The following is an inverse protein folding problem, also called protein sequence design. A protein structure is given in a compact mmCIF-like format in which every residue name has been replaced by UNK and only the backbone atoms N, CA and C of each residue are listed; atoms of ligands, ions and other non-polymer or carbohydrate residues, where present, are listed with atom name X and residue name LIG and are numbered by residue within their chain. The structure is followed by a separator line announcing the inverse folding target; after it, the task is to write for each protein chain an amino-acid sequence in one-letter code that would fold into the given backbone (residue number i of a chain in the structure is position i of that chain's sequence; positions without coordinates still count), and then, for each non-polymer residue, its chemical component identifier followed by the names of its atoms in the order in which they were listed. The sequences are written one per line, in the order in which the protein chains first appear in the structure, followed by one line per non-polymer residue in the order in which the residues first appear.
data_IF_136753773404
#
_entry.id   IF_136753773404
#
_cell.length_a   1.000
_cell.length_b   1.000
_cell.length_c   1.000
_cell.angle_alpha   90.00
_cell.angle_beta   90.00
_cell.angle_gamma   90.00
#
_symmetry.space_group_name_H-M   'P 1'
#
loop_
_entity.id
_entity.type
_entity.pdbx_description
1 polymer ?
#
# COMPACT_ATOMS: atom_id res chain seq x y z
N UNK A 1 -12.86 -6.83 -9.49
CA UNK A 1 -13.84 -6.69 -7.90
C UNK A 1 -13.66 -8.17 -7.42
N UNK A 2 -13.27 -8.74 -6.27
CA UNK A 2 -13.69 -10.12 -6.31
C UNK A 2 -14.18 -10.05 -5.17
N UNK A 3 -15.90 -10.57 -4.69
CA UNK A 3 -16.81 -10.62 -3.72
C UNK A 3 -16.71 -12.25 -3.60
N UNK A 4 -17.33 -11.92 -2.25
CA UNK A 4 -17.68 -13.02 -1.67
C UNK A 4 -19.37 -13.22 -1.16
N UNK A 5 -19.51 -14.48 -1.13
CA UNK A 5 -20.94 -14.78 -0.80
C UNK A 5 -20.76 -14.75 0.78
N UNK A 6 -21.92 -14.63 1.22
CA UNK A 6 -21.97 -14.99 2.83
C UNK A 6 -21.71 -16.02 3.16
N UNK A 7 -21.44 -17.24 2.93
CA UNK A 7 -20.75 -18.80 3.71
C UNK A 7 -19.34 -18.57 3.26
N UNK A 8 -19.24 -18.10 2.01
CA UNK A 8 -17.48 -17.94 1.81
C UNK A 8 -17.01 -17.34 2.90
N UNK A 9 -17.48 -15.97 2.97
CA UNK A 9 -17.49 -15.14 3.93
C UNK A 9 -17.00 -15.45 5.28
N UNK A 10 -17.68 -16.33 5.73
CA UNK A 10 -18.02 -16.53 6.77
C UNK A 10 -16.83 -17.79 7.23
N UNK A 11 -16.59 -18.38 6.26
CA UNK A 11 -15.14 -19.57 6.37
C UNK A 11 -13.96 -18.89 6.44
N UNK A 12 -13.76 -17.83 5.71
CA UNK A 12 -12.67 -17.16 5.57
C UNK A 12 -12.30 -16.12 7.18
N UNK A 13 -13.22 -15.73 7.36
CA UNK A 13 -13.13 -15.00 8.89
C UNK A 13 -13.30 -15.98 10.38
N UNK A 14 -13.27 -17.38 9.99
CA UNK A 14 -13.70 -18.07 10.68
C UNK A 14 -14.69 -18.03 11.71
N UNK A 15 -15.71 -17.57 11.41
CA UNK A 15 -17.28 -17.17 12.05
C UNK A 15 -18.10 -18.06 11.45
N UNK A 16 -19.98 -17.89 12.25
CA UNK A 16 -20.45 -18.27 11.55
C UNK A 16 -21.16 -17.27 10.49
N UNK A 17 -22.34 -17.67 9.61
CA UNK A 17 -23.53 -17.36 8.94
C UNK A 17 -24.28 -16.29 10.03
N UNK A 18 -24.51 -16.81 10.76
CA UNK A 18 -25.34 -15.68 11.67
C UNK A 18 -24.65 -15.01 12.73
N UNK A 19 -23.60 -14.83 12.88
CA UNK A 19 -22.59 -13.61 13.34
C UNK A 19 -22.50 -12.53 11.81
N UNK A 20 -22.49 -13.00 10.98
CA UNK A 20 -22.41 -12.09 9.72
C UNK A 20 -23.91 -11.29 9.69
N UNK A 21 -24.74 -12.19 10.12
CA UNK A 21 -26.09 -11.75 9.56
C UNK A 21 -26.70 -10.64 11.10
N UNK A 22 -26.24 -10.93 12.14
CA UNK A 22 -26.02 -9.87 12.99
C UNK A 22 -25.48 -9.13 13.16
N UNK A 23 -24.12 -9.09 12.29
CA UNK A 23 -22.94 -7.80 12.42
C UNK A 23 -23.58 -6.98 11.35
N UNK A 24 -24.42 -7.23 10.65
CA UNK A 24 -25.38 -6.66 9.35
C UNK A 24 -26.32 -5.93 9.96
N UNK A 25 -27.35 -6.34 10.74
CA UNK A 25 -28.13 -5.59 11.33
C UNK A 25 -27.70 -5.17 12.82
N UNK A 26 -27.11 -4.66 13.35
CA UNK A 26 -26.10 -3.94 14.47
C UNK A 26 -25.30 -2.76 13.74
N UNK A 27 -24.98 -3.09 12.48
CA UNK A 27 -24.47 -1.89 11.60
C UNK A 27 -22.43 -2.32 12.20
N UNK A 28 -22.23 -3.22 12.45
CA UNK A 28 -20.35 -3.27 12.92
C UNK A 28 -20.12 -3.93 11.84
N UNK A 29 -20.56 -4.39 10.91
CA UNK A 29 -20.06 -4.53 9.49
C UNK A 29 -21.19 -4.71 8.36
N UNK A 30 -21.53 -4.16 7.64
CA UNK A 30 -22.74 -3.69 6.90
C UNK A 30 -22.52 -4.74 5.19
N UNK A 31 -23.43 -5.64 5.21
CA UNK A 31 -23.23 -6.45 3.53
C UNK A 31 -23.43 -4.95 2.84
N UNK A 32 -23.15 -5.23 2.07
CA UNK A 32 -23.89 -5.16 0.10
C UNK A 32 -24.71 -5.78 -0.17
N UNK A 33 -25.50 -5.54 -1.31
CA UNK A 33 -27.11 -6.22 -1.57
C UNK A 33 -26.96 -6.40 -2.63
N UNK A 34 -27.35 -7.64 -3.62
CA UNK A 34 -27.52 -7.35 -4.93
C UNK A 34 -28.98 -6.97 -5.34
N UNK A 35 -29.52 -6.78 -6.46
CA UNK A 35 -30.48 -6.26 -6.90
C UNK A 35 -31.88 -7.24 -7.02
N UNK A 36 -31.54 -8.59 -5.90
CA UNK A 36 -32.09 -9.53 -5.43
C UNK A 36 -32.02 -9.83 -3.98
N UNK A 37 -31.51 -8.50 -3.25
CA UNK A 37 -31.15 -8.56 -1.92
C UNK A 37 -30.77 -9.50 -1.20
N UNK A 38 -29.84 -10.42 -2.07
CA UNK A 38 -28.48 -11.59 -1.35
C UNK A 38 -27.65 -10.40 -1.01
N UNK A 39 -27.01 -10.76 0.77
CA UNK A 39 -25.73 -10.81 0.72
C UNK A 39 -24.82 -10.61 0.35
N UNK A 40 -23.56 -9.97 0.26
CA UNK A 40 -22.21 -10.23 -0.45
C UNK A 40 -21.59 -9.36 0.74
N UNK A 41 -20.59 -10.04 0.66
CA UNK A 41 -19.02 -8.81 1.25
C UNK A 41 -17.99 -8.42 -0.21
N UNK A 42 -17.23 -7.30 0.12
CA UNK A 42 -16.19 -7.18 -0.70
C UNK A 42 -15.02 -7.71 0.15
N UNK A 43 -13.41 -7.77 -0.88
CA UNK A 43 -12.23 -8.03 -0.50
C UNK A 43 -11.51 -6.99 0.41
N UNK A 44 -11.92 -6.08 0.24
CA UNK A 44 -11.61 -4.83 1.14
C UNK A 44 -12.45 -4.70 2.64
N UNK A 45 -13.32 -5.37 2.81
CA UNK A 45 -14.62 -5.68 4.27
C UNK A 45 -13.80 -7.07 4.56
N UNK A 46 -13.26 -7.66 3.88
CA UNK A 46 -12.57 -9.01 4.31
C UNK A 46 -10.87 -8.35 5.18
N UNK A 47 -10.25 -7.56 5.09
CA UNK A 47 -9.42 -6.99 5.27
C UNK A 47 -9.24 -6.13 6.67
N UNK A 48 -10.51 -5.24 6.38
CA UNK A 48 -11.32 -4.75 7.50
C UNK A 48 -11.20 -5.42 8.92
N UNK A 49 -11.85 -6.67 8.79
CA UNK A 49 -12.25 -7.96 10.15
C UNK A 49 -11.16 -8.34 10.28
N UNK A 50 -10.17 -8.76 9.43
CA UNK A 50 -8.99 -9.24 9.27
C UNK A 50 -7.93 -8.26 10.27
N UNK A 51 -8.23 -7.17 10.08
CA UNK A 51 -7.52 -6.07 11.20
C UNK A 51 -5.82 -5.90 9.65
N UNK A 52 -6.14 -6.68 8.73
CA UNK A 52 -4.70 -6.68 8.49
C UNK A 52 -5.34 -4.88 7.55
N UNK A 53 -4.70 -3.98 7.61
CA UNK A 53 -4.59 -2.91 7.37
C UNK A 53 -3.81 -3.11 5.73
N UNK A 54 -4.90 -2.73 4.11
CA UNK A 54 -3.98 -2.55 3.67
C UNK A 54 -2.69 -1.69 3.41
N UNK A 55 -1.83 -2.44 4.21
CA UNK A 55 -0.33 -1.16 3.84
C UNK A 55 -0.68 -0.74 2.35
N UNK A 56 -1.49 -0.07 2.50
CA UNK A 56 -1.13 1.13 0.80
C UNK A 56 0.16 1.02 0.22
N UNK A 57 0.86 0.18 -0.60
CA UNK A 57 2.28 0.55 -0.80
C UNK A 57 2.24 1.46 -1.56
N UNK A 58 3.45 2.15 -0.97
CA UNK A 58 3.58 3.56 -1.67
C UNK A 58 4.41 3.23 -2.80
N UNK A 59 5.07 3.43 -3.79
CA UNK A 59 6.21 3.79 -5.04
C UNK A 59 6.92 4.78 -4.78
N UNK A 60 7.93 4.46 -4.37
CA UNK A 60 8.85 5.32 -3.71
C UNK A 60 10.26 5.47 -4.54
N UNK A 61 10.71 6.69 -5.06
CA UNK A 61 11.96 6.58 -5.47
C UNK A 61 13.10 7.25 -4.62
N UNK A 62 14.56 6.77 -4.48
CA UNK A 62 15.52 7.49 -3.98
C UNK A 62 16.70 8.29 -4.57
N UNK A 63 17.29 9.35 -5.17
CA UNK A 63 18.25 9.58 -5.60
C UNK A 63 19.33 10.08 -4.34
N UNK A 64 20.64 9.83 -4.97
CA UNK A 64 21.33 10.78 -4.02
C UNK A 64 23.16 10.49 -4.71
N UNK A 65 23.46 11.75 -4.86
CA UNK A 65 25.08 12.37 -5.08
C UNK A 65 25.81 12.52 -3.64
N UNK A 66 27.48 12.37 -3.82
CA UNK A 66 27.91 13.00 -2.97
C UNK A 66 28.36 14.12 -2.57
N UNK A 67 28.23 15.01 -3.47
CA UNK A 67 28.61 16.06 -3.44
C UNK A 67 27.62 17.79 -3.82
N UNK A 68 27.83 18.79 -3.40
CA UNK A 68 26.54 19.82 -3.58
C UNK A 68 26.90 19.96 -4.89
N UNK A 69 28.46 19.76 -5.66
CA UNK A 69 29.14 19.93 -7.26
C UNK A 69 27.83 19.25 -8.25
N UNK A 70 27.63 18.39 -7.73
CA UNK A 70 26.88 16.81 -8.68
C UNK A 70 25.23 17.34 -8.44
N UNK A 71 24.80 18.74 -8.30
CA UNK A 71 23.38 18.98 -8.23
C UNK A 71 22.82 18.32 -9.62
N UNK A 72 23.59 18.47 -10.75
CA UNK A 72 22.62 18.61 -11.72
C UNK A 72 22.98 16.75 -12.26
N UNK A 73 23.70 16.10 -11.33
CA UNK A 73 23.65 14.80 -11.78
C UNK A 73 22.60 14.18 -11.21
N UNK A 74 22.47 14.67 -10.23
CA UNK A 74 21.34 14.32 -9.18
C UNK A 74 19.51 14.89 -9.88
N UNK A 75 19.49 15.79 -10.53
CA UNK A 75 18.47 16.10 -11.29
C UNK A 75 18.01 15.35 -12.37
N UNK A 76 19.62 14.93 -13.04
CA UNK A 76 19.64 13.90 -14.61
C UNK A 76 19.04 12.50 -14.03
N UNK A 77 19.17 12.01 -12.61
CA UNK A 77 19.01 10.63 -11.93
C UNK A 77 17.37 10.45 -11.71
N UNK A 78 17.31 11.59 -10.99
CA UNK A 78 15.61 11.72 -10.86
C UNK A 78 14.89 11.86 -12.03
N UNK A 79 15.41 12.67 -13.08
CA UNK A 79 14.42 12.43 -14.74
C UNK A 79 14.55 10.98 -14.72
N UNK A 80 15.58 10.35 -15.21
CA UNK A 80 15.64 9.34 -15.44
C UNK A 80 14.88 8.12 -14.88
N UNK A 81 14.81 8.48 -13.76
CA UNK A 81 13.85 7.07 -12.98
C UNK A 81 12.43 7.40 -12.72
N UNK A 82 11.96 8.77 -13.02
CA UNK A 82 10.85 9.18 -13.77
C UNK A 82 10.06 8.90 -14.63
N UNK A 83 11.41 8.87 -15.55
CA UNK A 83 10.71 8.21 -16.95
C UNK A 83 10.90 6.76 -17.02
N UNK A 84 11.91 5.89 -16.43
CA UNK A 84 11.53 4.66 -16.22
C UNK A 84 10.26 4.24 -15.62
N UNK A 85 10.06 4.53 -14.38
CA UNK A 85 9.00 4.51 -13.95
C UNK A 85 7.91 4.63 -14.64
N UNK A 86 7.29 5.55 -15.55
CA UNK A 86 6.33 6.15 -16.40
C UNK A 86 6.10 5.48 -17.36
N UNK A 87 6.94 5.26 -18.06
CA UNK A 87 6.96 3.45 -19.40
C UNK A 87 7.05 2.32 -18.49
N UNK A 88 7.03 2.23 -17.74
CA UNK A 88 6.84 0.70 -16.85
C UNK A 88 5.89 0.72 -16.34
N UNK A 89 4.89 2.05 -16.00
CA UNK A 89 3.47 2.09 -15.20
C UNK A 89 3.44 2.22 -14.02
N UNK A 90 4.77 2.36 -12.92
CA UNK A 90 4.92 2.68 -12.00
C UNK A 90 4.56 4.24 -11.80
N UNK A 91 3.33 4.33 -11.38
CA UNK A 91 3.32 5.98 -10.12
C UNK A 91 3.67 6.37 -9.36
N UNK A 92 5.00 7.11 -9.12
CA UNK A 92 5.83 7.18 -8.16
C UNK A 92 4.77 8.14 -7.30
N UNK A 93 4.58 7.75 -5.97
CA UNK A 93 4.00 8.54 -4.42
C UNK A 93 4.63 9.06 -4.18
N UNK A 94 6.26 8.88 -3.98
CA UNK A 94 6.87 10.02 -3.11
C UNK A 94 8.40 9.30 -3.83
N UNK A 95 8.96 10.71 -4.16
CA UNK A 95 10.55 11.06 -4.50
C UNK A 95 11.12 11.35 -3.35
N UNK A 96 12.96 10.54 -2.84
CA UNK A 96 13.63 11.14 -2.12
C UNK A 96 14.69 11.75 -2.98
N UNK A 97 15.35 12.68 -2.67
CA UNK A 97 16.52 13.35 -3.49
C UNK A 97 17.33 13.64 -2.20
N UNK A 98 19.03 13.22 -1.90
CA UNK A 98 19.94 13.59 -0.72
C UNK A 98 21.22 14.14 -1.33
N UNK A 99 21.91 14.95 -0.87
CA UNK A 99 23.39 15.38 -1.03
C UNK A 99 24.10 14.98 0.54
N UNK A 100 24.90 14.13 0.17
CA UNK A 100 26.17 14.34 1.02
C UNK A 100 27.13 13.12 0.73
N UNK A 101 28.52 13.49 1.31
CA UNK A 101 29.74 12.71 0.97
C UNK A 101 29.35 11.16 1.77
N UNK A 102 30.06 10.13 1.24
CA UNK A 102 30.24 8.94 1.97
C UNK A 102 28.98 7.99 2.01
N UNK A 103 29.46 7.07 2.34
CA UNK A 103 28.29 5.85 2.89
C UNK A 103 27.71 6.58 4.15
N UNK A 104 26.60 6.64 4.18
CA UNK A 104 25.79 7.20 5.66
C UNK A 104 24.64 7.04 5.79
N UNK A 105 24.82 5.48 6.19
CA UNK A 105 23.42 4.50 6.83
C UNK A 105 22.74 5.63 7.85
N UNK A 106 22.82 6.97 8.34
CA UNK A 106 22.54 7.31 9.44
C UNK A 106 21.16 8.44 8.72
N UNK A 107 21.63 8.51 7.59
CA UNK A 107 20.67 9.87 6.75
C UNK A 107 19.32 9.52 7.27
N UNK A 108 18.59 10.57 7.81
CA UNK A 108 17.03 10.54 7.90
C UNK A 108 16.00 10.02 7.45
N UNK A 109 16.26 10.51 5.62
CA UNK A 109 15.58 9.88 4.86
C UNK A 109 15.53 8.52 4.43
N UNK A 110 16.98 8.31 4.04
CA UNK A 110 16.99 6.79 4.10
C UNK A 110 16.43 6.00 5.37
N UNK A 111 17.10 6.24 6.32
CA UNK A 111 16.71 5.37 7.61
C UNK A 111 14.71 5.08 7.40
N UNK A 112 14.63 6.41 7.17
CA UNK A 112 13.38 6.22 6.92
C UNK A 112 12.63 5.65 5.86
N UNK A 113 12.91 5.67 4.61
CA UNK A 113 12.78 4.59 3.39
C UNK A 113 12.62 3.26 4.29
N UNK A 114 14.08 2.86 4.47
CA UNK A 114 14.45 1.55 4.97
C UNK A 114 13.37 1.21 5.69
N UNK A 115 12.77 1.40 7.04
CA UNK A 115 12.01 1.33 7.94
C UNK A 115 10.43 1.25 7.02
N UNK A 116 10.20 1.85 5.96
CA UNK A 116 8.95 1.71 5.41
C UNK A 116 9.05 0.58 4.47
N UNK A 117 10.12 -0.16 3.83
CA UNK A 117 10.08 -1.13 3.11
C UNK A 117 10.20 -2.24 4.42
N UNK A 118 10.56 -2.26 5.50
CA UNK A 118 10.64 -3.17 6.61
C UNK A 118 9.37 -3.54 6.89
N UNK A 119 8.24 -2.59 7.15
CA UNK A 119 7.10 -2.44 7.54
C UNK A 119 6.40 -2.85 6.17
N UNK A 120 6.53 -3.00 5.16
CA UNK A 120 6.09 -3.71 3.42
C UNK A 120 4.83 -2.22 2.88
N UNK A 121 5.05 -1.19 3.62
CA UNK A 121 4.44 0.04 3.26
C UNK A 121 4.98 0.78 1.63
N UNK A 122 6.26 -0.29 1.49
CA UNK A 122 6.65 0.33 -0.06
C UNK A 122 6.26 -1.08 -1.14
N UNK A 123 6.22 -0.54 -2.28
CA UNK A 123 6.00 -1.09 -3.55
C UNK A 123 7.06 -1.97 -3.63
N UNK A 124 7.86 -3.56 -3.75
CA UNK A 124 9.03 -3.52 -4.06
C UNK A 124 8.66 -4.72 -5.47
#
# INVERSE_FOLDING_TARGET
MNTYRLKEFARLIAKTTNTLQRWDREGILKAHRTPTNRRFYTYEQLFEILGVKENKRIAMSYCHVSSAGQKDDLLTQQQAVADFCTRAGIAIDEAIAEIGGGLNLKRKQFVRMISLVESRAVHT
#
